data_IF_310768259112
#
_entry.id   IF_310768259112
#
_cell.length_a   1.000
_cell.length_b   1.000
_cell.length_c   1.000
_cell.angle_alpha   90.00
_cell.angle_beta   90.00
_cell.angle_gamma   90.00
#
_symmetry.space_group_name_H-M   'P 1'
#
loop_
_entity.id
_entity.type
_entity.pdbx_description
1 polymer ?
#
# COMPACT_ATOMS: atom_id res chain seq x y z
N UNK A 1 -12.93 -30.95 65.29
CA UNK A 1 -13.44 -30.84 64.08
C UNK A 1 -13.79 -29.24 63.45
N UNK A 2 -13.72 -28.69 64.62
CA UNK A 2 -14.31 -26.58 63.98
C UNK A 2 -12.81 -25.93 63.34
N UNK A 3 -11.72 -26.31 63.63
CA UNK A 3 -10.23 -26.32 62.42
C UNK A 3 -9.91 -26.47 61.24
N UNK A 4 -10.90 -27.52 60.46
CA UNK A 4 -10.83 -28.41 59.70
C UNK A 4 -11.46 -27.58 58.60
N UNK A 5 -13.09 -27.08 58.93
CA UNK A 5 -13.74 -26.58 58.32
C UNK A 5 -13.27 -25.04 58.18
N UNK A 6 -12.70 -24.24 58.83
CA UNK A 6 -12.09 -23.45 58.57
C UNK A 6 -11.32 -22.94 57.47
N UNK A 7 -10.35 -24.29 57.49
CA UNK A 7 -9.41 -23.99 55.92
C UNK A 7 -9.95 -24.56 55.03
N UNK A 8 -10.87 -25.24 54.76
CA UNK A 8 -11.90 -25.36 53.83
C UNK A 8 -12.66 -24.41 53.04
N UNK A 9 -13.15 -23.30 53.78
CA UNK A 9 -13.41 -22.23 53.21
C UNK A 9 -12.34 -20.91 52.52
N UNK A 10 -11.38 -21.50 53.09
CA UNK A 10 -10.10 -20.67 53.07
C UNK A 10 -9.67 -20.82 51.32
N UNK A 11 -9.35 -22.29 51.07
CA UNK A 11 -9.02 -23.10 50.41
C UNK A 11 -10.33 -22.57 49.20
N UNK A 12 -11.17 -22.96 49.39
CA UNK A 12 -12.65 -22.81 47.95
C UNK A 12 -12.64 -21.25 47.69
N UNK A 13 -12.50 -19.84 48.82
CA UNK A 13 -11.88 -18.48 48.70
C UNK A 13 -11.01 -18.56 47.66
N UNK A 14 -10.02 -18.61 47.85
CA UNK A 14 -8.46 -18.99 47.15
C UNK A 14 -8.74 -19.23 45.66
N UNK A 15 -9.45 -20.67 45.66
CA UNK A 15 -9.76 -21.45 44.21
C UNK A 15 -10.94 -19.82 43.14
N UNK A 16 -11.73 -19.55 44.38
CA UNK A 16 -12.92 -18.88 43.41
C UNK A 16 -12.29 -17.80 42.73
N UNK A 17 -11.33 -17.05 43.43
CA UNK A 17 -10.29 -16.00 43.49
C UNK A 17 -9.42 -16.16 42.30
N UNK A 18 -8.62 -17.02 42.45
CA UNK A 18 -7.75 -17.77 41.10
C UNK A 18 -8.57 -17.58 39.76
N UNK A 19 -9.93 -18.30 39.78
CA UNK A 19 -10.87 -18.41 38.62
C UNK A 19 -10.80 -17.08 37.95
N UNK A 20 -11.25 -15.98 38.78
CA UNK A 20 -12.19 -15.14 38.49
C UNK A 20 -10.74 -14.06 37.64
N UNK A 21 -9.26 -14.44 38.27
CA UNK A 21 -7.80 -13.79 38.21
C UNK A 21 -7.51 -14.54 36.82
N UNK A 22 -8.17 -15.66 36.63
CA UNK A 22 -7.88 -16.30 34.94
C UNK A 22 -8.73 -16.18 34.12
N UNK A 23 -9.88 -15.55 34.39
CA UNK A 23 -10.58 -14.76 33.41
C UNK A 23 -10.55 -13.94 32.64
N UNK A 24 -9.31 -13.85 32.04
CA UNK A 24 -8.89 -13.06 30.85
C UNK A 24 -10.49 -13.29 29.45
N UNK A 25 -11.19 -12.13 29.65
CA UNK A 25 -12.14 -11.78 28.73
C UNK A 25 -11.11 -12.18 27.61
N UNK A 26 -11.01 -13.45 26.99
CA UNK A 26 -11.29 -13.64 25.45
C UNK A 26 -11.94 -12.40 24.77
N UNK A 27 -11.23 -11.41 24.88
CA UNK A 27 -12.05 -10.80 23.70
C UNK A 27 -10.76 -10.84 22.22
N UNK A 28 -12.01 -12.20 21.96
CA UNK A 28 -11.72 -12.59 20.11
C UNK A 28 -11.29 -11.58 19.02
N UNK A 29 -10.66 -11.83 18.64
CA UNK A 29 -9.67 -11.13 17.45
C UNK A 29 -10.51 -11.05 16.30
N UNK A 30 -11.51 -9.66 16.63
CA UNK A 30 -12.69 -9.61 15.89
C UNK A 30 -12.35 -8.89 14.45
N UNK A 31 -11.29 -8.56 14.19
CA UNK A 31 -10.38 -8.23 13.34
C UNK A 31 -9.85 -8.98 12.32
N UNK A 32 -11.24 -9.83 11.52
CA UNK A 32 -10.64 -10.24 10.54
C UNK A 32 -10.71 -9.75 9.12
N UNK A 33 -9.14 -9.87 7.98
CA UNK A 33 -9.28 -9.50 6.61
C UNK A 33 -8.79 -10.06 6.02
N UNK A 34 -9.09 -10.26 4.70
CA UNK A 34 -8.00 -10.99 3.51
C UNK A 34 -8.63 -10.35 2.21
N UNK A 35 -7.40 -10.82 1.28
CA UNK A 35 -7.31 -10.14 0.51
C UNK A 35 -7.75 -11.40 -1.50
N UNK A 36 -8.51 -10.86 -2.52
CA UNK A 36 -8.94 -11.90 -3.01
C UNK A 36 -7.55 -12.30 -3.90
N UNK A 37 -6.38 -11.59 -3.94
CA UNK A 37 -5.27 -12.09 -4.29
C UNK A 37 -3.92 -11.04 -3.56
N UNK A 38 -2.89 -12.21 -2.93
CA UNK A 38 -2.10 -12.14 -2.13
C UNK A 38 -0.57 -11.26 -2.97
N UNK A 39 -0.94 -11.96 -4.36
CA UNK A 39 0.21 -11.24 -5.44
C UNK A 39 -0.52 -10.95 -6.57
N UNK A 40 0.18 -9.96 -6.97
CA UNK A 40 0.10 -9.00 -8.58
C UNK A 40 1.12 -9.58 -9.55
N UNK A 41 0.70 -9.88 -11.00
CA UNK A 41 1.64 -10.31 -11.68
C UNK A 41 1.84 -9.08 -12.45
N UNK A 42 2.65 -8.29 -12.97
CA UNK A 42 2.89 -7.49 -14.03
C UNK A 42 3.74 -8.14 -15.35
N UNK A 43 2.81 -8.20 -16.36
CA UNK A 43 3.33 -8.43 -17.44
C UNK A 43 3.44 -7.36 -18.40
N UNK A 44 4.03 -7.40 -19.86
CA UNK A 44 4.13 -7.06 -20.99
C UNK A 44 2.57 -6.37 -21.47
N UNK A 45 1.71 -7.18 -20.87
CA UNK A 45 0.47 -6.61 -21.60
C UNK A 45 -0.57 -5.91 -20.24
N UNK A 46 0.30 -5.87 -18.82
CA UNK A 46 -0.73 -5.56 -17.95
C UNK A 46 -1.37 -4.30 -18.12
N UNK A 47 -2.38 -4.28 -18.04
CA UNK A 47 -3.15 -2.79 -18.10
C UNK A 47 -4.05 -2.53 -16.91
N UNK A 48 -3.77 -3.16 -15.49
CA UNK A 48 -4.25 -3.03 -14.22
C UNK A 48 -4.77 -4.12 -13.72
N UNK A 49 -5.21 -4.11 -12.25
CA UNK A 49 -5.96 -5.39 -11.81
C UNK A 49 -6.69 -5.04 -10.71
N UNK A 50 -8.04 -5.77 -10.52
CA UNK A 50 -8.61 -4.92 -9.47
C UNK A 50 -8.30 -6.27 -8.37
N UNK A 51 -8.39 -5.74 -6.98
CA UNK A 51 -8.36 -6.40 -5.63
C UNK A 51 -9.67 -6.26 -4.93
N UNK A 52 -9.86 -7.63 -4.75
CA UNK A 52 -10.98 -7.35 -3.33
C UNK A 52 -10.86 -8.01 -2.07
N UNK A 53 -10.66 -6.16 -0.93
CA UNK A 53 -10.39 -6.68 0.14
C UNK A 53 -11.85 -6.59 0.70
N UNK A 54 -11.79 -7.96 2.10
CA UNK A 54 -12.71 -7.83 2.55
C UNK A 54 -12.59 -8.50 3.86
N UNK A 55 -13.04 -8.34 4.59
CA UNK A 55 -13.31 -8.62 6.21
C UNK A 55 -14.58 -9.04 7.14
N UNK A 56 -14.47 -9.10 8.03
CA UNK A 56 -15.29 -9.15 9.06
C UNK A 56 -15.16 -7.79 9.96
N UNK A 57 -16.65 -7.45 10.21
CA UNK A 57 -16.72 -6.43 11.19
C UNK A 57 -18.09 -6.90 12.10
N UNK A 58 -18.43 -5.66 12.78
CA UNK A 58 -19.30 -5.57 13.92
C UNK A 58 -20.03 -4.12 13.65
N UNK A 59 -21.47 -4.15 13.49
CA UNK A 59 -22.45 -3.34 12.88
C UNK A 59 -22.40 -1.75 13.71
N UNK A 60 -21.36 -1.84 15.08
CA UNK A 60 -21.05 -0.76 15.88
C UNK A 60 -19.45 -0.37 15.10
N UNK A 61 -18.56 -1.34 14.41
CA UNK A 61 -17.46 -0.37 14.41
C UNK A 61 -17.54 -0.12 13.05
N UNK A 62 -16.82 1.34 12.57
CA UNK A 62 -16.29 1.75 11.40
C UNK A 62 -15.23 1.37 10.98
N UNK A 63 -14.64 1.41 9.62
CA UNK A 63 -13.64 0.51 8.80
C UNK A 63 -13.36 1.39 8.11
N UNK A 64 -11.65 2.02 8.38
CA UNK A 64 -10.88 2.32 7.44
C UNK A 64 -9.43 1.84 6.97
N UNK A 65 -9.51 1.37 5.65
CA UNK A 65 -8.15 0.79 4.98
C UNK A 65 -7.33 2.17 4.54
N UNK A 66 -6.17 1.89 4.75
CA UNK A 66 -5.36 2.18 4.18
C UNK A 66 -4.29 1.67 3.14
N UNK A 67 -3.80 1.63 1.82
CA UNK A 67 -3.29 0.89 1.02
C UNK A 67 -1.94 1.73 0.70
N UNK A 68 -0.79 1.44 1.20
CA UNK A 68 0.62 2.01 0.36
C UNK A 68 1.45 1.16 -0.35
N UNK A 69 2.12 1.85 -1.34
CA UNK A 69 2.46 1.06 -2.27
C UNK A 69 4.32 1.52 -1.83
N UNK A 70 5.03 1.19 -2.55
CA UNK A 70 6.61 0.88 -1.73
C UNK A 70 7.48 2.36 -2.56
N UNK A 71 7.89 3.02 -1.59
CA UNK A 71 8.52 4.44 -1.61
C UNK A 71 9.57 4.45 -2.09
N UNK A 72 9.49 5.67 -2.79
CA UNK A 72 10.51 6.33 -3.80
C UNK A 72 10.74 7.88 -3.03
N UNK A 73 12.07 8.28 -3.93
CA UNK A 73 12.25 9.57 -4.24
C UNK A 73 11.79 10.38 -5.28
N UNK A 74 10.70 11.29 -5.43
CA UNK A 74 9.77 11.52 -6.66
C UNK A 74 10.47 13.16 -6.59
N UNK A 75 10.53 13.70 -7.93
CA UNK A 75 11.19 14.65 -8.33
C UNK A 75 9.82 15.17 -8.97
N UNK A 76 9.76 16.37 -8.23
CA UNK A 76 8.58 17.61 -8.88
C UNK A 76 9.40 18.96 -9.73
N UNK A 77 8.93 18.92 -10.67
CA UNK A 77 9.78 20.43 -11.12
C UNK A 77 8.97 21.27 -11.51
N UNK A 78 8.85 22.30 -11.66
CA UNK A 78 8.19 23.51 -12.78
C UNK A 78 8.99 24.07 -14.05
N UNK A 79 7.56 23.81 -14.89
CA UNK A 79 8.76 24.41 -16.37
C UNK A 79 8.10 25.56 -16.68
N UNK A 80 9.05 26.62 -17.14
CA UNK A 80 8.74 27.88 -17.33
C UNK A 80 9.21 28.12 -18.62
N UNK A 81 8.68 28.78 -19.71
CA UNK A 81 9.01 29.25 -21.07
C UNK A 81 10.22 30.41 -20.58
N UNK A 82 11.29 30.50 -20.92
CA UNK A 82 12.15 31.65 -21.38
C UNK A 82 12.87 31.84 -22.47
N UNK A 83 13.08 32.74 -23.36
CA UNK A 83 13.57 32.80 -24.49
C UNK A 83 12.97 31.92 -25.60
N UNK A 84 11.78 31.58 -25.08
CA UNK A 84 11.33 30.57 -26.32
C UNK A 84 10.93 28.88 -26.01
N UNK A 85 12.21 28.63 -25.22
CA UNK A 85 12.26 26.98 -24.93
C UNK A 85 11.58 27.04 -23.32
N UNK A 86 11.01 25.83 -23.15
CA UNK A 86 11.09 25.12 -22.23
C UNK A 86 12.09 25.12 -21.25
N UNK A 87 12.29 25.46 -19.75
CA UNK A 87 13.52 25.48 -18.94
C UNK A 87 12.75 24.68 -17.63
N UNK A 88 13.19 23.90 -17.62
CA UNK A 88 13.13 23.56 -15.68
C UNK A 88 13.86 24.41 -14.84
N UNK A 89 12.74 25.69 -13.79
CA UNK A 89 13.24 26.50 -13.33
C UNK A 89 13.45 25.61 -11.53
N UNK A 90 12.19 25.36 -11.18
CA UNK A 90 11.94 25.33 -9.64
C UNK A 90 12.09 23.91 -9.67
N UNK A 91 12.47 22.92 -8.51
CA UNK A 91 12.46 21.70 -8.26
C UNK A 91 12.26 21.71 -6.78
N UNK A 92 11.41 20.70 -6.27
CA UNK A 92 11.44 19.99 -5.25
C UNK A 92 11.45 18.27 -5.43
N UNK A 93 12.17 17.71 -4.11
CA UNK A 93 12.54 16.38 -4.07
C UNK A 93 11.58 15.94 -2.84
N UNK A 94 10.68 14.87 -3.19
CA UNK A 94 10.02 14.40 -1.58
C UNK A 94 10.96 13.14 -1.75
N UNK A 95 11.50 12.69 -0.35
CA UNK A 95 11.93 11.64 -0.23
C UNK A 95 10.72 10.51 0.27
N UNK A 96 11.02 9.56 0.06
CA UNK A 96 10.46 8.33 0.59
C UNK A 96 8.43 8.26 0.06
N UNK A 97 8.32 8.92 -0.72
CA UNK A 97 7.01 9.14 -1.24
C UNK A 97 6.47 7.33 -1.60
N UNK A 98 4.94 7.69 -1.40
CA UNK A 98 4.71 6.17 -1.59
C UNK A 98 4.14 5.94 -2.79
N UNK A 99 4.14 5.06 -3.65
CA UNK A 99 4.14 5.15 -5.50
C UNK A 99 2.78 5.03 -5.03
N UNK A 100 1.78 4.61 -4.94
CA UNK A 100 0.81 4.27 -4.62
C UNK A 100 0.38 5.04 -2.86
N UNK A 101 -0.83 5.62 -3.20
CA UNK A 101 -1.93 5.58 -1.49
C UNK A 101 -3.53 5.71 -1.95
N UNK A 102 -3.82 4.60 -1.30
CA UNK A 102 -5.10 4.03 -1.73
C UNK A 102 -5.89 4.49 -0.17
N UNK A 103 -7.15 4.74 -0.37
CA UNK A 103 -7.68 4.76 1.27
C UNK A 103 -9.48 4.32 0.92
N UNK A 104 -9.42 3.92 1.59
CA UNK A 104 -10.92 3.54 1.57
C UNK A 104 -11.85 3.75 2.92
N UNK A 105 -13.12 3.84 2.99
CA UNK A 105 -13.71 3.94 4.71
C UNK A 105 -14.87 3.60 4.64
N UNK A 106 -15.66 3.39 5.63
CA UNK A 106 -17.29 2.79 5.43
C UNK A 106 -17.78 4.31 5.55
N UNK A 107 -17.72 5.24 6.24
CA UNK A 107 -18.29 6.29 6.34
C UNK A 107 -17.19 7.91 6.48
N UNK A 108 -18.04 9.05 6.73
CA UNK A 108 -16.00 10.15 6.21
C UNK A 108 -15.52 10.36 7.03
N UNK A 109 -14.33 10.23 6.55
CA UNK A 109 -13.04 10.35 7.69
C UNK A 109 -13.21 11.13 8.76
N UNK A 110 -13.75 12.04 8.40
CA UNK A 110 -14.04 13.47 9.72
C UNK A 110 -15.07 13.26 10.99
N UNK A 111 -15.71 12.35 10.49
CA UNK A 111 -17.07 11.68 11.32
C UNK A 111 -16.63 10.71 12.43
N UNK A 112 -15.86 10.10 11.79
CA UNK A 112 -15.17 8.99 12.76
C UNK A 112 -14.36 8.87 13.56
N UNK A 113 -13.22 9.71 13.00
CA UNK A 113 -12.03 10.13 13.75
C UNK A 113 -11.66 11.36 14.45
N UNK A 114 -10.97 11.62 15.51
CA UNK A 114 -10.43 12.65 15.79
C UNK A 114 -9.76 13.33 15.33
N UNK A 115 -9.31 14.46 14.61
CA UNK A 115 -8.05 15.14 14.04
C UNK A 115 -7.10 14.95 14.09
N UNK A 116 -6.52 14.62 15.42
CA UNK A 116 -5.45 14.13 16.16
C UNK A 116 -4.98 12.83 15.58
N UNK A 117 -5.57 12.22 15.72
CA UNK A 117 -5.38 10.88 15.22
C UNK A 117 -5.03 10.65 13.72
N UNK A 118 -6.08 11.58 12.69
CA UNK A 118 -5.87 11.57 11.43
C UNK A 118 -4.72 12.32 11.19
N UNK A 119 -3.75 12.97 11.74
CA UNK A 119 -2.64 13.74 11.72
C UNK A 119 -1.58 12.59 11.97
N UNK A 120 -1.94 11.99 13.21
CA UNK A 120 -1.02 10.94 13.24
C UNK A 120 -0.71 10.00 12.57
N UNK A 121 -2.19 9.28 12.41
CA UNK A 121 -1.93 7.85 11.31
C UNK A 121 -1.98 8.57 9.65
N UNK A 122 -1.72 9.53 9.32
CA UNK A 122 -1.50 10.17 7.67
C UNK A 122 -2.86 9.62 7.07
N UNK A 123 -3.74 9.84 7.55
CA UNK A 123 -5.02 9.17 6.96
C UNK A 123 -5.44 9.86 5.85
N UNK A 124 -4.79 11.27 5.44
CA UNK A 124 -5.14 12.26 4.27
C UNK A 124 -3.54 11.83 3.41
N UNK A 125 -4.22 12.52 2.14
CA UNK A 125 -2.38 13.01 1.10
C UNK A 125 -2.09 13.86 1.62
N UNK A 126 -2.57 14.83 2.03
CA UNK A 126 -1.84 16.19 2.84
C UNK A 126 -1.16 15.73 3.93
N UNK A 127 -1.89 15.31 4.82
CA UNK A 127 -1.34 14.99 6.27
C UNK A 127 -0.12 14.01 5.52
N UNK A 128 -0.07 13.33 4.96
CA UNK A 128 0.99 12.13 4.34
C UNK A 128 1.96 13.07 4.19
N UNK A 129 2.17 14.13 2.68
CA UNK A 129 3.28 14.66 2.66
C UNK A 129 3.67 15.81 3.65
N UNK A 130 3.08 16.45 4.38
CA UNK A 130 3.48 17.06 5.33
C UNK A 130 4.71 16.55 6.36
N UNK A 131 4.98 15.18 6.77
CA UNK A 131 5.95 14.36 7.33
C UNK A 131 7.15 14.27 6.43
N UNK A 132 7.04 14.13 5.23
CA UNK A 132 7.66 14.30 4.15
C UNK A 132 8.99 14.83 4.40
N UNK A 133 9.88 14.53 4.51
CA UNK A 133 11.70 14.90 3.89
C UNK A 133 11.42 15.38 2.55
N UNK A 134 11.48 16.80 2.05
CA UNK A 134 11.51 17.46 1.29
C UNK A 134 13.41 18.00 0.91
N UNK A 135 13.89 18.19 -0.59
CA UNK A 135 14.69 19.02 -0.63
C UNK A 135 14.10 19.91 -2.07
N UNK A 136 15.01 21.03 -1.95
CA UNK A 136 14.37 22.04 -2.58
C UNK A 136 15.90 22.64 -2.94
N UNK A 137 15.88 23.36 -4.54
CA UNK A 137 16.71 24.27 -5.11
C UNK A 137 16.13 25.67 -4.98
N UNK A 138 15.36 26.30 -4.67
CA UNK A 138 15.32 27.75 -4.34
C UNK A 138 14.93 27.73 -2.87
N UNK A 139 14.90 29.19 -2.33
CA UNK A 139 15.17 29.73 -1.19
C UNK A 139 13.27 29.79 -0.44
N UNK A 140 12.93 29.51 0.66
CA UNK A 140 11.29 29.59 1.01
C UNK A 140 10.86 30.42 2.05
N UNK A 141 10.91 31.32 1.67
CA UNK A 141 10.03 32.90 1.92
C UNK A 141 8.81 32.87 2.55
N UNK A 142 8.24 31.83 1.54
CA UNK A 142 6.36 32.06 1.68
C UNK A 142 5.92 30.35 2.00
N UNK A 143 5.17 30.52 3.16
CA UNK A 143 4.78 29.10 3.70
C UNK A 143 3.64 28.35 3.04
N UNK A 144 3.08 29.65 2.03
CA UNK A 144 2.05 29.51 0.97
C UNK A 144 2.21 28.30 -0.07
N UNK A 145 3.62 28.36 -0.32
CA UNK A 145 4.01 27.95 -1.39
C UNK A 145 4.28 26.71 -1.36
N UNK A 146 4.76 25.63 0.09
CA UNK A 146 4.61 24.45 -0.22
C UNK A 146 3.47 23.71 -0.17
N UNK A 147 2.32 24.54 -0.13
CA UNK A 147 0.79 23.82 0.01
C UNK A 147 0.52 24.11 -1.59
N UNK A 148 1.14 24.65 -2.41
CA UNK A 148 0.92 24.99 -3.67
C UNK A 148 1.58 23.26 -4.42
N UNK A 149 2.61 23.00 -3.85
CA UNK A 149 3.61 22.09 -4.52
C UNK A 149 2.99 20.86 -4.58
N UNK A 150 2.61 20.43 -2.72
CA UNK A 150 1.92 19.55 -2.47
C UNK A 150 0.49 19.57 -3.50
N UNK A 151 -0.25 20.28 -3.18
CA UNK A 151 -1.53 20.34 -4.02
C UNK A 151 -1.21 19.88 -5.45
N UNK A 152 -0.61 20.60 -6.15
CA UNK A 152 0.16 19.95 -7.79
C UNK A 152 0.59 18.62 -7.46
N UNK A 153 1.70 17.91 -6.44
CA UNK A 153 1.42 16.71 -6.98
C UNK A 153 0.76 15.58 -6.30
N UNK A 154 -0.12 16.20 -5.76
CA UNK A 154 -1.96 15.52 -5.21
C UNK A 154 -2.80 15.29 -6.41
N UNK A 155 -2.55 16.54 -6.92
CA UNK A 155 -3.43 16.43 -8.51
C UNK A 155 -2.95 15.48 -9.32
N UNK A 156 -1.53 15.39 -9.57
CA UNK A 156 -0.90 14.59 -10.59
C UNK A 156 -0.84 13.19 -10.31
N UNK A 157 -1.02 12.90 -9.12
CA UNK A 157 -1.35 11.23 -8.43
C UNK A 157 -2.39 10.69 -8.85
N UNK A 158 -3.70 12.05 -8.36
CA UNK A 158 -4.81 11.77 -8.89
C UNK A 158 -5.43 11.22 -9.93
N UNK A 159 -5.16 12.30 -11.23
CA UNK A 159 -5.06 12.15 -12.63
C UNK A 159 -4.45 10.90 -12.75
N UNK A 160 -3.38 10.55 -12.30
CA UNK A 160 -2.85 8.77 -12.79
C UNK A 160 -3.27 7.75 -12.21
N UNK A 161 -4.61 7.67 -11.68
CA UNK A 161 -5.05 7.00 -10.51
C UNK A 161 -4.21 6.19 -9.40
N UNK A 162 -3.07 6.49 -9.04
CA UNK A 162 -2.12 6.33 -8.16
C UNK A 162 -2.73 6.79 -6.55
N UNK A 163 -3.27 7.93 -6.13
CA UNK A 163 -3.46 8.15 -5.50
C UNK A 163 -5.22 8.40 -5.09
N UNK A 164 -6.17 7.56 -4.68
CA UNK A 164 -7.22 7.44 -5.09
C UNK A 164 -8.12 7.32 -3.57
N UNK A 165 -9.52 7.76 -3.34
CA UNK A 165 -10.49 7.51 -2.26
C UNK A 165 -11.35 6.24 -2.56
N UNK A 166 -11.87 5.42 -1.55
CA UNK A 166 -12.36 4.05 -2.15
C UNK A 166 -14.00 4.31 -1.35
N UNK A 167 -14.62 3.79 -1.50
CA UNK A 167 -16.00 3.74 -0.47
C UNK A 167 -15.91 1.94 0.21
N UNK A 168 -15.95 1.96 1.53
CA UNK A 168 -16.47 0.23 1.78
C UNK A 168 -17.84 0.21 2.16
N UNK A 169 -18.34 -0.93 1.06
CA UNK A 169 -19.43 -1.46 1.37
C UNK A 169 -19.45 -2.74 2.85
N UNK A 170 -20.42 -2.46 3.57
CA UNK A 170 -21.09 -3.26 4.05
C UNK A 170 -22.03 -4.12 3.96
N UNK A 171 -22.00 -5.26 3.77
CA UNK A 171 -22.86 -6.33 3.72
C UNK A 171 -23.12 -7.05 4.78
N UNK A 172 -24.84 -7.14 5.24
CA UNK A 172 -25.28 -7.99 5.96
C UNK A 172 -25.16 -7.93 7.46
N UNK A 173 -23.96 -6.10 7.84
CA UNK A 173 -23.81 -5.65 8.88
C UNK A 173 -22.99 -6.77 9.42
N UNK A 174 -21.97 -7.25 9.31
CA UNK A 174 -20.93 -8.44 9.15
C UNK A 174 -19.57 -8.23 8.53
N UNK A 175 -19.83 -8.37 6.83
CA UNK A 175 -19.02 -8.14 5.76
C UNK A 175 -18.66 -6.90 5.56
N UNK A 176 -16.90 -6.39 5.40
CA UNK A 176 -16.98 -5.12 4.69
C UNK A 176 -16.18 -5.51 3.40
N UNK A 177 -16.58 -4.78 2.45
CA UNK A 177 -15.98 -5.16 1.37
C UNK A 177 -15.51 -3.85 0.43
N UNK A 178 -14.32 -3.37 -0.37
CA UNK A 178 -14.18 -2.74 -0.84
C UNK A 178 -12.94 -3.33 -1.89
N UNK A 179 -13.04 -2.53 -3.49
CA UNK A 179 -12.84 -2.86 -4.84
C UNK A 179 -11.68 -2.09 -4.65
N UNK A 180 -9.90 -2.29 -4.68
CA UNK A 180 -8.99 -1.46 -5.11
C UNK A 180 -8.38 -1.74 -6.72
N UNK A 181 -8.24 -0.56 -7.49
CA UNK A 181 -8.04 -0.91 -8.79
C UNK A 181 -6.53 -0.75 -8.80
N UNK A 182 -5.59 -1.67 -9.04
CA UNK A 182 -4.20 -1.06 -9.11
C UNK A 182 -3.87 -0.70 -10.69
N UNK A 183 -3.37 0.26 -11.12
CA UNK A 183 -3.43 0.75 -12.71
C UNK A 183 -1.89 0.04 -13.24
N UNK A 184 -1.90 -0.14 -14.77
CA UNK A 184 -1.36 0.04 -15.50
C UNK A 184 0.55 0.24 -15.22
N UNK A 185 0.73 1.48 -14.22
CA UNK A 185 1.62 2.45 -14.10
C UNK A 185 1.84 1.95 -12.51
N UNK A 186 1.36 1.07 -11.98
CA UNK A 186 1.78 -0.38 -10.91
C UNK A 186 3.35 -0.59 -11.02
N UNK A 187 4.63 -0.07 -9.80
CA UNK A 187 5.57 -0.20 -9.33
C UNK A 187 5.59 -1.42 -8.98
N UNK A 188 6.74 -2.61 -9.20
CA UNK A 188 6.95 -4.07 -8.69
C UNK A 188 7.36 -3.67 -6.89
N UNK A 189 7.02 -4.76 -5.88
CA UNK A 189 7.81 -3.95 -4.86
C UNK A 189 6.22 -4.53 -3.73
N UNK A 190 6.58 -4.19 -3.12
CA UNK A 190 5.68 -4.80 -1.38
C UNK A 190 4.83 -3.65 -1.21
N UNK A 191 3.14 -4.27 -1.43
CA UNK A 191 2.07 -2.94 -0.73
C UNK A 191 1.52 -3.23 0.38
N UNK A 192 1.62 -1.88 1.49
CA UNK A 192 1.61 -2.58 2.81
C UNK A 192 -0.51 -2.02 2.63
N UNK A 193 -0.86 -2.90 3.77
CA UNK A 193 -2.27 -2.75 3.65
C UNK A 193 -2.47 -2.45 5.43
N UNK A 194 -3.24 -1.58 5.83
CA UNK A 194 -3.13 -1.64 7.41
C UNK A 194 -5.26 -1.17 7.15
N UNK A 195 -5.72 -1.88 8.09
CA UNK A 195 -7.15 -1.84 8.24
C UNK A 195 -7.18 -1.34 10.07
N UNK A 196 -8.26 -0.20 10.10
CA UNK A 196 -8.60 0.14 11.42
C UNK A 196 -9.82 -0.21 11.32
N UNK A 197 -10.47 -0.04 12.36
CA UNK A 197 -11.55 -0.76 13.35
C UNK A 197 -11.86 0.30 14.47
N UNK A 198 -13.06 1.40 14.11
CA UNK A 198 -12.95 2.38 14.71
C UNK A 198 -14.16 2.61 15.86
N UNK A 199 -14.44 2.95 16.86
CA UNK A 199 -15.52 2.45 17.69
C UNK A 199 -15.40 4.04 18.83
N UNK A 200 -16.44 4.98 18.58
CA UNK A 200 -16.22 6.44 19.47
C UNK A 200 -15.44 7.20 19.14
N UNK A 201 -14.63 7.20 17.82
CA UNK A 201 -13.75 8.19 17.40
C UNK A 201 -12.48 7.33 18.14
N UNK A 202 -12.15 6.16 18.08
CA UNK A 202 -10.92 5.31 18.81
C UNK A 202 -10.54 4.59 17.89
N UNK A 203 -9.50 4.68 18.15
CA UNK A 203 -9.12 2.72 16.94
C UNK A 203 -9.02 1.96 17.98
N UNK A 204 -10.07 0.80 17.68
CA UNK A 204 -9.91 -0.27 19.18
C UNK A 204 -8.93 -1.61 18.18
N UNK A 205 -8.94 -1.73 16.60
CA UNK A 205 -8.46 -2.84 15.90
C UNK A 205 -7.34 -2.19 15.60
N UNK A 206 -6.45 -2.85 14.72
CA UNK A 206 -5.23 -2.38 13.40
C UNK A 206 -4.95 -3.82 13.25
N UNK A 207 -5.09 -3.84 11.84
CA UNK A 207 -4.41 -5.23 11.43
C UNK A 207 -3.64 -4.77 10.09
N UNK A 208 -2.17 -5.46 10.01
CA UNK A 208 -2.09 -5.40 8.28
C UNK A 208 -1.34 -6.77 7.44
N UNK A 209 -1.66 -6.18 5.90
CA UNK A 209 -1.12 -7.43 5.93
C UNK A 209 -0.39 -6.80 4.27
N UNK A 210 0.31 -7.75 3.85
CA UNK A 210 1.33 -6.98 2.15
C UNK A 210 0.25 -7.79 1.09
N UNK A 211 0.91 -7.01 -0.07
CA UNK A 211 0.98 -7.57 -1.27
C UNK A 211 1.82 -7.67 -1.91
N UNK A 212 2.32 -8.93 -2.33
CA UNK A 212 3.66 -8.62 -3.27
C UNK A 212 3.44 -8.24 -4.84
N UNK A 213 4.01 -7.56 -5.50
CA UNK A 213 3.52 -7.08 -6.57
C UNK A 213 5.02 -7.10 -7.35
N UNK A 214 4.77 -8.24 -8.75
CA UNK A 214 6.37 -8.86 -9.11
C UNK A 214 5.76 -8.38 -10.57
N UNK A 215 7.20 -8.28 -11.16
CA UNK A 215 7.18 -8.63 -13.04
C UNK A 215 7.32 -10.07 -13.28
N UNK A 216 6.54 -10.27 -14.01
CA UNK A 216 6.96 -11.76 -14.71
C UNK A 216 6.84 -11.54 -16.14
N UNK A 217 7.00 -12.48 -16.87
CA UNK A 217 6.84 -13.08 -18.34
C UNK A 217 8.21 -13.57 -18.85
N UNK A 218 8.09 -13.80 -20.21
CA UNK A 218 9.34 -14.23 -21.17
C UNK A 218 10.37 -12.68 -20.85
N UNK A 219 10.09 -11.64 -21.13
CA UNK A 219 10.84 -10.42 -20.56
C UNK A 219 12.00 -10.50 -19.52
N UNK A 220 11.36 -10.65 -18.65
CA UNK A 220 11.65 -10.65 -17.36
C UNK A 220 12.88 -12.12 -16.94
N UNK A 221 12.60 -13.38 -17.47
CA UNK A 221 13.39 -14.53 -17.77
C UNK A 221 14.13 -14.41 -18.31
N UNK A 222 14.07 -13.14 -19.58
CA UNK A 222 15.77 -13.35 -20.09
C UNK A 222 16.39 -12.25 -19.61
N UNK A 223 16.08 -10.82 -18.72
CA UNK A 223 16.71 -10.13 -18.11
C UNK A 223 17.54 -11.05 -16.71
N UNK A 224 16.69 -11.96 -16.08
CA UNK A 224 16.85 -12.34 -15.00
C UNK A 224 18.32 -13.74 -15.50
N UNK A 225 18.43 -14.20 -16.53
CA UNK A 225 19.49 -14.76 -17.14
C UNK A 225 20.24 -14.23 -17.61
N UNK A 226 20.31 -12.98 -18.17
CA UNK A 226 21.50 -12.08 -18.70
C UNK A 226 22.15 -11.60 -17.48
N UNK A 227 21.50 -11.70 -16.41
CA UNK A 227 22.33 -10.68 -14.91
C UNK A 227 22.67 -12.35 -14.15
N UNK A 228 21.79 -13.03 -13.81
CA UNK A 228 22.42 -14.53 -13.05
C UNK A 228 23.29 -14.63 -13.93
N UNK A 229 23.12 -15.21 -14.92
CA UNK A 229 23.93 -16.40 -15.72
C UNK A 229 24.13 -15.66 -16.79
N UNK A 230 25.49 -14.75 -17.21
CA UNK A 230 25.74 -14.00 -18.08
C UNK A 230 26.32 -14.72 -19.24
N UNK A 231 27.06 -15.72 -18.50
CA UNK A 231 27.93 -16.51 -19.81
C UNK A 231 26.81 -17.48 -20.95
N UNK A 232 25.63 -17.65 -20.04
CA UNK A 232 24.94 -18.86 -20.51
C UNK A 232 24.13 -18.00 -21.70
N UNK A 233 23.60 -16.78 -21.23
CA UNK A 233 22.98 -15.68 -22.28
C UNK A 233 23.79 -15.45 -23.14
N UNK A 234 25.18 -15.35 -23.32
CA UNK A 234 26.01 -14.94 -24.03
C UNK A 234 25.57 -15.78 -25.10
N UNK A 235 25.89 -17.36 -24.79
CA UNK A 235 25.87 -19.04 -25.48
C UNK A 235 25.04 -18.53 -26.55
N UNK A 236 23.88 -18.96 -25.62
CA UNK A 236 22.23 -18.69 -26.29
C UNK A 236 22.30 -17.72 -27.22
N UNK A 237 22.62 -15.94 -27.02
CA UNK A 237 22.30 -15.04 -28.07
C UNK A 237 23.58 -15.51 -29.62
N UNK A 238 24.79 -16.30 -29.21
CA UNK A 238 25.89 -16.72 -30.26
C UNK A 238 24.83 -18.04 -31.25
N UNK A 239 24.56 -18.48 -30.51
CA UNK A 239 23.49 -19.64 -31.19
C UNK A 239 22.72 -18.66 -32.15
N UNK A 240 21.33 -18.13 -31.51
CA UNK A 240 20.50 -17.18 -31.95
C UNK A 240 21.17 -16.45 -33.43
N UNK A 241 21.99 -16.15 -33.42
CA UNK A 241 22.58 -15.26 -34.64
C UNK A 241 23.16 -16.30 -35.51
N UNK A 242 23.83 -17.18 -35.11
CA UNK A 242 24.13 -18.13 -36.28
C UNK A 242 23.13 -18.75 -36.95
N UNK A 243 22.07 -19.58 -36.44
CA UNK A 243 20.53 -19.54 -36.47
C UNK A 243 20.28 -18.71 -37.32
N UNK A 244 19.74 -17.76 -37.43
CA UNK A 244 19.41 -16.38 -38.00
C UNK A 244 20.19 -16.36 -39.04
N UNK A 245 21.46 -15.87 -38.99
CA UNK A 245 22.25 -15.93 -40.54
C UNK A 245 21.89 -16.60 -41.62
N UNK A 246 22.43 -18.35 -41.04
CA UNK A 246 22.17 -19.26 -42.12
C UNK A 246 20.64 -19.30 -42.23
N UNK A 247 19.57 -18.65 -41.75
CA UNK A 247 18.46 -18.73 -42.25
C UNK A 247 17.93 -17.26 -43.10
N UNK A 248 18.75 -16.28 -43.06
CA UNK A 248 19.30 -15.22 -43.91
C UNK A 248 19.54 -15.64 -45.05
N UNK A 249 20.98 -16.57 -45.12
CA UNK A 249 21.94 -17.29 -46.18
C UNK A 249 20.90 -17.48 -47.10
N UNK A 250 20.34 -18.64 -46.54
CA UNK A 250 19.10 -19.55 -47.37
C UNK A 250 18.14 -19.04 -48.25
N UNK A 251 17.59 -18.23 -47.37
CA UNK A 251 16.68 -17.58 -48.06
C UNK A 251 16.83 -16.38 -49.49
N UNK A 252 18.19 -15.84 -48.63
CA UNK A 252 18.52 -14.97 -49.88
C UNK A 252 19.01 -15.71 -51.24
N UNK A 253 19.83 -16.88 -51.07
CA UNK A 253 20.22 -17.67 -52.20
C UNK A 253 18.90 -18.23 -53.16
N UNK A 254 17.86 -18.16 -52.24
CA UNK A 254 16.41 -18.38 -53.78
C UNK A 254 16.01 -17.35 -54.10
N UNK A 255 16.44 -16.19 -53.95
CA UNK A 255 15.90 -15.19 -54.60
C UNK A 255 16.90 -14.67 -55.72
#
# INVERSE_FOLDING_TARGET
MKTMLKNSNKIFLIVIIVIFVFSKSILGDQAYFDLSDNEIEIQTNFNGKEVIIFGLTDPKFETILVLKGPSKNTKVQKKERLFGLWVNTKRIIYKNLPSIFFIASSSPINEILNEETIIKKALYFEQMLINLITQRNFNYNESNKADIWNKKLIKIKKEKNLYKEYKIKIVDNKLFQTRVFFPANTIPGTYEINIYQIYNKIIVNEKNKKILVKKTGVGNKVINLAHNQPAIYGIICIFFAIFAGIIAATAFRRL
#
